data_IF_053973804311
#
_entry.id   IF_053973804311
#
_cell.length_a   1.000
_cell.length_b   1.000
_cell.length_c   1.000
_cell.angle_alpha   90.00
_cell.angle_beta   90.00
_cell.angle_gamma   90.00
#
_symmetry.space_group_name_H-M   'P 1'
#
loop_
_entity.id
_entity.type
_entity.pdbx_description
1 polymer ?
#
# COMPACT_ATOMS: atom_id res chain seq x y z
N UNK A 1 1.84 7.17 -5.66
CA UNK A 1 2.13 6.81 -4.05
C UNK A 1 3.29 8.01 -3.29
N UNK A 2 3.65 7.80 -2.25
CA UNK A 2 4.64 8.22 -0.97
C UNK A 2 5.18 7.06 -0.37
N UNK A 3 5.89 6.62 -0.12
CA UNK A 3 6.82 5.38 1.00
C UNK A 3 7.69 6.13 1.52
N UNK A 4 7.99 5.87 2.96
CA UNK A 4 8.25 6.05 3.75
C UNK A 4 9.03 5.04 4.36
N UNK A 5 10.29 4.09 4.26
CA UNK A 5 10.51 3.21 4.90
C UNK A 5 10.93 3.42 6.17
N UNK A 6 10.36 2.79 7.20
CA UNK A 6 10.06 2.99 8.66
C UNK A 6 11.79 1.81 8.96
N UNK A 7 11.96 0.56 8.53
CA UNK A 7 12.70 -0.24 9.30
C UNK A 7 12.61 -1.17 7.64
N UNK A 8 13.50 -2.22 7.54
CA UNK A 8 13.81 -3.19 7.36
C UNK A 8 14.31 -2.60 5.56
N UNK A 9 14.17 -3.32 4.42
CA UNK A 9 14.54 -3.16 3.10
C UNK A 9 13.20 -3.68 2.21
N UNK A 10 12.77 -3.24 1.19
CA UNK A 10 12.37 -3.44 -0.56
C UNK A 10 12.84 -2.62 -1.58
N UNK A 11 11.94 -3.23 -2.21
CA UNK A 11 12.37 -3.02 -4.06
C UNK A 11 11.00 -2.84 -4.35
N UNK A 12 11.54 -2.13 -5.82
CA UNK A 12 10.30 -2.73 -7.21
C UNK A 12 11.46 -3.66 -8.22
N UNK A 13 10.87 -4.56 -8.67
CA UNK A 13 11.93 -5.55 -9.88
C UNK A 13 12.23 -4.53 -10.79
N UNK A 14 11.49 -3.85 -11.41
CA UNK A 14 11.69 -3.12 -12.24
C UNK A 14 12.76 -1.73 -12.34
N UNK A 15 13.26 -1.45 -11.08
CA UNK A 15 14.27 -0.82 -10.44
C UNK A 15 15.81 -1.08 -10.09
N UNK A 16 16.84 -0.36 -9.85
CA UNK A 16 18.38 -0.75 -9.64
C UNK A 16 18.48 -0.65 -8.02
N UNK A 17 17.34 0.11 -7.62
CA UNK A 17 17.72 0.45 -6.22
C UNK A 17 17.29 -0.18 -5.30
N UNK A 18 17.27 0.10 -4.14
CA UNK A 18 16.83 -1.01 -2.43
C UNK A 18 16.09 0.18 -1.73
N UNK A 19 15.19 0.58 -1.30
CA UNK A 19 14.88 1.75 -0.33
C UNK A 19 15.42 0.85 1.09
N UNK A 20 15.52 1.78 2.17
CA UNK A 20 16.00 1.48 3.71
C UNK A 20 15.60 1.94 4.48
N UNK A 21 15.71 1.75 5.33
CA UNK A 21 14.98 2.77 6.80
C UNK A 21 15.83 4.15 6.59
N UNK A 22 14.87 5.53 6.82
CA UNK A 22 15.21 6.40 6.51
C UNK A 22 14.65 7.04 4.97
N UNK A 23 14.82 5.92 3.67
CA UNK A 23 14.68 6.36 2.33
C UNK A 23 12.75 6.81 1.92
N UNK A 24 12.75 7.44 1.21
CA UNK A 24 11.80 7.87 0.49
C UNK A 24 11.31 7.96 -0.92
N UNK A 25 10.31 6.94 -1.67
CA UNK A 25 10.16 6.53 -2.61
C UNK A 25 8.83 7.15 -3.54
N UNK A 26 8.92 8.10 -3.95
CA UNK A 26 7.78 8.96 -4.90
C UNK A 26 7.58 7.83 -6.12
N UNK A 27 6.41 7.81 -6.37
CA UNK A 27 5.65 6.72 -7.76
C UNK A 27 5.05 7.84 -8.05
N UNK A 28 5.23 8.14 -9.49
CA UNK A 28 4.19 9.00 -10.41
C UNK A 28 3.08 7.88 -10.67
N UNK A 29 2.20 8.86 -11.34
CA UNK A 29 0.81 8.69 -11.53
C UNK A 29 1.08 8.14 -12.93
N UNK A 30 0.48 6.69 -12.54
CA UNK A 30 0.22 5.31 -14.61
C UNK A 30 1.55 4.59 -13.94
N UNK A 31 2.53 4.47 -13.39
CA UNK A 31 3.64 3.55 -13.61
C UNK A 31 2.98 2.66 -12.82
N UNK A 32 4.04 1.59 -13.23
CA UNK A 32 3.52 0.20 -12.61
C UNK A 32 5.08 -0.59 -11.77
N UNK A 33 4.34 -1.37 -10.89
CA UNK A 33 5.66 -1.69 -10.21
C UNK A 33 5.17 -2.94 -8.97
N UNK A 34 6.14 -3.75 -9.04
CA UNK A 34 6.33 -4.99 -8.92
C UNK A 34 6.86 -5.11 -7.13
N UNK A 35 6.18 -4.84 -6.42
CA UNK A 35 7.08 -4.43 -4.36
C UNK A 35 7.21 -5.90 -4.41
N UNK A 36 8.63 -5.93 -3.86
CA UNK A 36 9.52 -7.16 -3.75
C UNK A 36 10.11 -6.76 -2.22
N UNK A 37 9.76 -7.27 -0.48
CA UNK A 37 10.35 -7.09 0.57
C UNK A 37 11.99 -8.12 0.51
N UNK A 38 13.15 -7.44 0.54
CA UNK A 38 14.12 -8.00 0.94
C UNK A 38 14.19 -8.57 2.39
N UNK A 39 13.99 -7.72 3.39
CA UNK A 39 13.70 -7.93 4.61
C UNK A 39 12.45 -7.89 5.44
N UNK A 40 12.45 -7.89 6.66
CA UNK A 40 10.96 -7.85 7.05
C UNK A 40 11.24 -6.52 7.14
N UNK A 41 9.63 -5.59 6.33
CA UNK A 41 9.94 -4.64 6.62
C UNK A 41 8.47 -3.74 6.57
N UNK A 42 8.95 -2.62 7.59
CA UNK A 42 7.66 -1.34 7.48
C UNK A 42 8.30 -0.15 6.73
N UNK A 43 6.95 0.29 6.53
CA UNK A 43 6.24 1.25 5.49
C UNK A 43 5.82 2.16 5.64
N UNK A 44 5.65 3.57 5.68
CA UNK A 44 4.51 4.30 6.03
C UNK A 44 4.31 5.02 4.42
N UNK A 45 2.72 4.61 3.92
CA UNK A 45 2.37 4.72 2.49
C UNK A 45 1.16 5.72 2.54
N UNK A 46 1.59 6.96 1.62
CA UNK A 46 0.05 7.53 1.33
C UNK A 46 -0.21 7.59 -0.14
N UNK A 47 -1.08 6.75 0.27
CA UNK A 47 -1.60 5.97 -1.54
C UNK A 47 -2.77 7.34 -1.78
N UNK A 48 -2.98 8.11 -3.01
CA UNK A 48 -3.65 8.74 -3.92
C UNK A 48 -4.33 8.09 -5.02
N UNK A 49 -6.26 8.00 -4.91
CA UNK A 49 -6.38 7.10 -5.84
C UNK A 49 -6.47 5.50 -5.94
N UNK A 50 -6.25 4.56 -7.21
CA UNK A 50 -6.59 3.91 -6.83
C UNK A 50 -5.16 2.69 -6.64
N UNK A 51 -5.57 1.16 -6.47
CA UNK A 51 -4.32 -0.05 -7.08
C UNK A 51 -4.94 -0.84 -7.98
N UNK A 52 -4.93 -0.65 -9.26
CA UNK A 52 -5.23 -2.09 -9.81
C UNK A 52 -3.79 -3.17 -9.79
N UNK A 53 -4.66 -4.59 -9.85
CA UNK A 53 -3.70 -5.54 -9.73
C UNK A 53 -3.90 -5.61 -11.27
N UNK A 54 -2.50 -6.28 -12.11
CA UNK A 54 -2.63 -6.67 -13.56
C UNK A 54 -1.92 -7.83 -13.51
N UNK A 55 -2.67 -8.19 -14.81
CA UNK A 55 -1.66 -9.42 -15.11
C UNK A 55 -0.79 -9.48 -16.65
N UNK A 56 0.16 -10.43 -16.76
CA UNK A 56 0.88 -9.84 -17.81
C UNK A 56 0.70 -9.55 -19.29
N UNK A 57 -0.68 -9.28 -19.62
CA UNK A 57 -1.74 -8.83 -20.37
C UNK A 57 -2.09 -7.75 -20.42
N UNK A 58 -1.65 -6.84 -19.14
CA UNK A 58 -2.48 -5.45 -18.75
C UNK A 58 -4.20 -5.91 -18.41
N UNK A 59 -4.68 -7.30 -18.22
CA UNK A 59 -5.92 -7.49 -17.89
C UNK A 59 -5.87 -7.00 -16.05
N UNK A 60 -6.62 -6.09 -15.75
CA UNK A 60 -7.25 -5.83 -14.51
C UNK A 60 -7.51 -6.94 -13.84
N UNK A 61 -7.43 -7.44 -13.15
CA UNK A 61 -7.90 -8.47 -12.03
C UNK A 61 -8.39 -8.31 -10.80
N UNK A 62 -7.49 -7.31 -10.31
CA UNK A 62 -8.30 -6.96 -8.74
C UNK A 62 -7.93 -5.33 -8.75
N UNK A 63 -8.73 -4.52 -8.11
CA UNK A 63 -8.67 -2.91 -7.92
C UNK A 63 -8.99 -2.49 -6.47
N UNK A 64 -8.16 -2.17 -5.64
CA UNK A 64 -7.91 -1.46 -4.20
C UNK A 64 -8.26 -0.42 -4.23
N UNK A 65 -9.01 0.26 -3.53
CA UNK A 65 -9.41 1.58 -2.92
C UNK A 65 -9.58 2.52 -2.05
N UNK A 66 -10.82 3.11 -1.75
CA UNK A 66 -10.49 3.96 0.15
C UNK A 66 -11.82 2.85 0.25
N UNK A 67 -12.85 2.57 -0.63
CA UNK A 67 -14.50 1.80 -0.10
C UNK A 67 -13.57 0.42 0.44
N UNK A 68 -12.36 -0.75 -0.36
CA UNK A 68 -12.35 -2.28 -0.51
C UNK A 68 -11.45 -1.77 1.00
N UNK A 69 -10.79 -0.90 0.72
CA UNK A 69 -10.13 -0.64 2.60
C UNK A 69 -10.20 -0.55 3.91
N UNK A 70 -11.79 0.27 3.72
CA UNK A 70 -12.56 0.82 4.75
C UNK A 70 -13.34 -0.46 5.16
N UNK A 71 -14.16 -1.38 3.89
CA UNK A 71 -14.19 -2.63 4.47
C UNK A 71 -13.46 -3.66 4.79
N UNK A 72 -12.38 -4.05 4.19
CA UNK A 72 -11.77 -4.81 5.08
C UNK A 72 -11.26 -4.60 6.68
N UNK A 73 -11.12 -3.36 6.96
CA UNK A 73 -10.66 -2.76 8.25
C UNK A 73 -11.72 -3.28 9.36
N UNK A 74 -13.09 -2.73 8.90
CA UNK A 74 -14.33 -3.18 9.64
C UNK A 74 -14.32 -4.51 9.59
N UNK A 75 -14.92 -5.02 8.62
CA UNK A 75 -14.92 -6.82 8.82
C UNK A 75 -13.88 -7.26 9.37
N UNK A 76 -12.44 -7.29 9.35
CA UNK A 76 -12.35 -7.69 10.54
C UNK A 76 -11.96 -6.95 11.64
N UNK A 77 -12.45 -5.77 12.12
CA UNK A 77 -12.42 -5.80 13.82
C UNK A 77 -13.89 -5.98 14.01
N UNK A 78 -15.27 -6.42 13.06
CA UNK A 78 -15.99 -7.09 13.70
C UNK A 78 -16.13 -8.58 14.19
N UNK A 79 -15.52 -9.10 13.11
CA UNK A 79 -14.88 -10.46 13.20
C UNK A 79 -14.30 -10.73 14.46
N UNK A 80 -13.26 -9.57 14.90
CA UNK A 80 -12.09 -10.57 16.35
C UNK A 80 -13.01 -9.75 17.69
N UNK A 81 -14.26 -8.87 17.44
CA UNK A 81 -14.65 -7.89 18.35
C UNK A 81 -14.19 -6.74 18.95
N UNK A 82 -12.80 -5.98 17.39
CA UNK A 82 -12.41 -5.08 18.31
C UNK A 82 -13.22 -3.83 17.98
N UNK A 83 -13.41 -2.93 18.54
CA UNK A 83 -14.38 -1.59 18.31
C UNK A 83 -13.60 -0.83 17.03
N UNK A 84 -14.30 -1.08 16.23
CA UNK A 84 -13.87 0.07 15.31
C UNK A 84 -13.81 1.53 15.19
N UNK A 85 -12.56 2.11 14.46
CA UNK A 85 -12.72 4.19 14.53
C UNK A 85 -13.53 4.35 13.43
N UNK A 86 -13.78 5.60 13.47
CA UNK A 86 -13.89 6.09 11.71
C UNK A 86 -12.93 6.80 11.51
N UNK A 87 -12.44 5.87 10.75
CA UNK A 87 -11.46 6.62 9.58
C UNK A 87 -11.95 7.51 8.27
N UNK A 88 -12.97 7.28 8.20
CA UNK A 88 -13.27 8.61 7.08
C UNK A 88 -13.95 10.46 7.93
N UNK A 89 -13.53 10.08 9.17
CA UNK A 89 -13.88 11.78 9.81
C UNK A 89 -12.27 12.30 9.81
N UNK A 90 -12.17 13.69 9.88
CA UNK A 90 -11.20 13.98 10.22
C UNK A 90 -11.26 14.82 11.65
N UNK A 91 -12.26 14.39 12.42
CA UNK A 91 -12.80 14.70 13.90
C UNK A 91 -11.83 13.87 14.68
N UNK A 92 -10.91 14.89 15.42
CA UNK A 92 -10.24 13.62 16.45
C UNK A 92 -10.66 12.91 17.77
#
# INVERSE_FOLDING_TARGET
MIGHTVSGAWRYQENNWVSRAGDTVYEVAGSRHTPESVEDTEVFFVIVGELLFIDENNTILWQENHKTSIERYTTYCADHGIPARDLTSWDA
#
